data_IF_605115471699
#
_entry.id   IF_605115471699
#
_cell.length_a   1.000
_cell.length_b   1.000
_cell.length_c   1.000
_cell.angle_alpha   90.00
_cell.angle_beta   90.00
_cell.angle_gamma   90.00
#
_symmetry.space_group_name_H-M   'P 1'
#
loop_
_entity.id
_entity.type
_entity.pdbx_description
1 polymer ?
#
# COMPACT_ATOMS: atom_id res chain seq x y z
N UNK A 1 20.60 5.53 8.97
CA UNK A 1 20.24 4.14 8.28
C UNK A 1 19.61 3.21 8.56
N UNK A 2 20.80 2.18 9.45
CA UNK A 2 20.09 0.80 9.98
C UNK A 2 19.07 0.78 10.00
N UNK A 3 18.78 1.39 11.57
CA UNK A 3 17.47 1.37 12.10
C UNK A 3 15.92 1.65 11.04
N UNK A 4 16.19 2.53 10.06
CA UNK A 4 15.43 2.69 9.35
C UNK A 4 14.70 1.49 8.31
N UNK A 5 16.23 1.07 7.62
CA UNK A 5 16.20 0.18 7.19
C UNK A 5 15.49 -1.62 7.79
N UNK A 6 15.50 -1.57 8.82
CA UNK A 6 15.29 -2.76 9.47
C UNK A 6 13.70 -1.95 10.35
N UNK A 7 13.23 -0.89 10.76
CA UNK A 7 11.68 -0.68 10.89
C UNK A 7 11.12 -0.70 9.27
N UNK A 8 11.66 -0.60 8.25
CA UNK A 8 11.04 -0.98 6.77
C UNK A 8 11.27 -2.24 6.45
N UNK A 9 11.76 -3.27 6.68
CA UNK A 9 11.73 -4.77 7.03
C UNK A 9 10.45 -5.49 7.26
N UNK A 10 9.70 -4.41 8.51
CA UNK A 10 8.56 -5.36 8.65
C UNK A 10 7.35 -5.05 7.92
N UNK A 11 7.57 -3.91 6.79
CA UNK A 11 6.61 -3.95 5.76
C UNK A 11 6.82 -5.07 5.04
N UNK A 12 7.95 -5.71 4.73
CA UNK A 12 8.01 -6.70 3.65
C UNK A 12 7.04 -7.99 4.06
N UNK A 13 6.31 -8.24 2.85
CA UNK A 13 5.79 -9.84 3.13
C UNK A 13 7.10 -11.03 3.87
N UNK A 14 6.76 -11.90 4.34
CA UNK A 14 7.67 -12.95 5.48
C UNK A 14 8.22 -13.05 4.74
N UNK A 15 8.23 -13.66 3.58
CA UNK A 15 8.97 -14.80 2.76
C UNK A 15 10.44 -14.12 1.91
N UNK A 16 10.24 -12.63 1.70
CA UNK A 16 11.05 -11.34 1.91
C UNK A 16 12.01 -10.85 2.94
N UNK A 17 11.55 -11.20 4.31
CA UNK A 17 12.49 -10.60 5.30
C UNK A 17 13.39 -10.78 5.69
N UNK A 18 13.60 -12.60 5.25
CA UNK A 18 14.55 -13.01 5.66
C UNK A 18 15.86 -12.31 4.39
N UNK A 19 16.01 -12.26 2.94
CA UNK A 19 16.69 -12.11 2.22
C UNK A 19 16.78 -9.97 2.43
N UNK A 20 16.37 -9.08 3.35
CA UNK A 20 16.40 -8.27 3.56
C UNK A 20 16.90 -8.05 4.53
N UNK A 21 16.92 -8.89 5.64
CA UNK A 21 17.65 -9.17 6.84
C UNK A 21 19.36 -9.58 6.41
N UNK A 22 18.91 -10.58 5.66
CA UNK A 22 20.50 -10.95 5.03
C UNK A 22 21.30 -9.68 4.31
N UNK A 23 20.61 -8.90 3.75
CA UNK A 23 21.39 -7.87 3.22
C UNK A 23 21.85 -6.88 3.89
N UNK A 24 21.30 -6.40 5.10
CA UNK A 24 21.47 -5.80 6.10
C UNK A 24 23.12 -6.08 6.70
N UNK A 25 22.66 -7.45 6.91
CA UNK A 25 24.22 -7.83 7.65
C UNK A 25 25.35 -7.91 6.91
N UNK A 26 25.06 -8.17 5.54
CA UNK A 26 26.13 -7.91 4.39
C UNK A 26 26.81 -6.19 4.58
N UNK A 27 25.38 -5.45 4.27
CA UNK A 27 25.93 -4.18 4.75
C UNK A 27 26.30 -3.60 6.24
N UNK A 28 26.46 -4.47 7.43
CA UNK A 28 26.74 -4.26 9.06
C UNK A 28 28.25 -4.81 8.58
N UNK A 29 28.65 -6.01 7.86
CA UNK A 29 30.33 -6.39 8.19
C UNK A 29 31.16 -5.47 6.79
N UNK A 30 30.20 -4.57 5.63
CA UNK A 30 31.45 -4.39 4.97
C UNK A 30 31.82 -2.92 5.61
N UNK A 31 33.36 -2.90 5.20
CA UNK A 31 34.28 -1.66 6.33
C UNK A 31 33.21 -0.34 5.86
N UNK A 32 33.56 0.53 6.43
CA UNK A 32 33.13 1.83 6.52
C UNK A 32 33.63 2.73 4.64
N UNK A 33 32.86 2.33 3.81
CA UNK A 33 33.85 2.92 2.66
C UNK A 33 32.56 2.69 1.13
N UNK A 34 32.84 3.27 0.05
CA UNK A 34 31.99 3.04 -0.90
C UNK A 34 31.38 1.71 -1.22
N UNK A 35 31.67 0.51 -0.63
CA UNK A 35 31.47 -0.56 -0.71
C UNK A 35 29.86 -0.69 0.18
N UNK A 36 30.11 -0.75 1.22
CA UNK A 36 29.04 -0.36 2.24
C UNK A 36 28.02 0.70 1.71
N UNK A 37 28.06 1.70 0.98
CA UNK A 37 27.42 2.31 0.81
C UNK A 37 26.60 1.62 -0.48
N UNK A 38 26.82 0.94 -1.21
CA UNK A 38 26.16 0.56 -2.39
C UNK A 38 25.19 -0.77 -1.59
N UNK A 39 26.26 -1.39 -0.42
CA UNK A 39 24.57 -2.49 0.15
C UNK A 39 23.78 -1.30 0.52
N UNK A 40 24.10 -0.46 1.19
CA UNK A 40 22.94 -0.11 2.10
C UNK A 40 21.71 0.47 0.93
N UNK A 41 22.32 1.70 0.01
CA UNK A 41 21.54 2.09 -1.10
C UNK A 41 20.45 0.11 -2.00
N UNK A 42 21.49 -0.54 -1.95
CA UNK A 42 20.48 -1.62 -2.40
C UNK A 42 19.65 -2.74 -1.64
N UNK A 43 19.74 -2.81 -0.27
CA UNK A 43 18.90 -3.10 0.93
C UNK A 43 17.97 -1.74 0.99
N UNK A 44 18.28 -0.45 0.72
CA UNK A 44 17.09 0.23 1.26
C UNK A 44 15.96 0.18 -0.18
N UNK A 45 16.29 0.39 -1.37
CA UNK A 45 15.73 -0.07 -2.80
C UNK A 45 14.75 -1.43 -2.74
N UNK A 46 15.38 -2.54 -2.28
CA UNK A 46 14.64 -3.86 -2.27
C UNK A 46 13.68 -3.74 -1.55
N UNK A 47 13.47 -2.89 -0.20
CA UNK A 47 12.58 -2.81 0.94
C UNK A 47 11.25 -1.92 0.69
N UNK A 48 11.85 -0.62 0.10
CA UNK A 48 10.94 0.32 -0.90
C UNK A 48 9.87 -0.20 -1.65
N UNK A 49 10.90 -0.91 -3.00
CA UNK A 49 10.26 -1.87 -3.94
C UNK A 49 9.67 -2.77 -3.50
N UNK A 50 9.58 -3.70 -2.25
CA UNK A 50 8.77 -4.60 -1.93
C UNK A 50 7.14 -4.37 -0.89
N UNK A 51 7.92 -3.32 -0.54
CA UNK A 51 6.50 -2.41 0.77
C UNK A 51 6.17 -1.39 -0.25
N UNK A 52 6.38 -1.21 -1.36
CA UNK A 52 5.05 0.00 -1.97
C UNK A 52 3.93 -0.66 -2.81
N UNK A 53 4.11 -2.12 -3.27
CA UNK A 53 2.93 -2.62 -3.74
C UNK A 53 1.92 -2.52 -2.82
N UNK A 54 1.94 -2.96 -1.18
CA UNK A 54 0.98 -3.20 0.08
C UNK A 54 0.93 -1.92 0.46
N UNK A 55 1.96 -0.83 0.42
CA UNK A 55 1.15 0.33 0.93
C UNK A 55 0.48 0.81 -0.25
N UNK A 56 0.32 0.70 -1.88
CA UNK A 56 -0.35 1.33 -2.55
C UNK A 56 -1.92 0.55 -2.45
N UNK A 57 -1.56 -0.66 -2.14
CA UNK A 57 -3.21 -1.36 -1.90
C UNK A 57 -3.62 -0.85 -0.88
N UNK A 58 -3.10 -0.78 0.39
CA UNK A 58 -3.63 -0.29 1.56
C UNK A 58 -4.16 1.15 1.04
N UNK A 59 -3.58 2.14 0.61
CA UNK A 59 -4.19 3.20 0.24
C UNK A 59 -5.24 3.60 -0.69
N UNK A 60 -4.68 2.43 -1.92
CA UNK A 60 -6.45 2.13 -2.80
C UNK A 60 -7.43 1.56 -2.28
N UNK A 61 -7.38 0.83 -0.53
CA UNK A 61 -8.68 0.28 0.14
C UNK A 61 -9.54 1.82 0.50
N UNK A 62 -8.26 2.55 1.38
CA UNK A 62 -8.50 3.73 2.38
C UNK A 62 -9.32 4.67 1.80
N UNK A 63 -8.81 5.16 0.34
CA UNK A 63 -9.09 6.15 -0.60
C UNK A 63 -10.58 5.62 -1.35
N UNK A 64 -10.96 4.44 -1.57
CA UNK A 64 -11.93 3.77 -1.91
C UNK A 64 -12.90 3.77 -1.18
N UNK A 65 -12.80 3.27 0.75
CA UNK A 65 -13.72 3.70 1.23
C UNK A 65 -14.60 4.57 1.69
N UNK A 66 -13.16 5.85 1.66
CA UNK A 66 -13.69 7.11 1.81
C UNK A 66 -14.13 7.75 1.16
N UNK A 67 -14.09 7.69 -0.17
CA UNK A 67 -14.85 8.32 -0.72
C UNK A 67 -16.30 7.32 -1.22
N UNK A 68 -16.62 6.54 -1.49
CA UNK A 68 -17.61 5.96 -0.30
C UNK A 68 -18.63 6.30 0.05
N UNK A 69 -18.09 6.52 1.73
CA UNK A 69 -18.10 7.74 3.06
C UNK A 69 -18.80 8.99 2.37
N UNK A 70 -17.96 9.81 1.74
CA UNK A 70 -18.09 11.07 1.16
C UNK A 70 -19.31 10.62 0.13
N UNK A 71 -19.44 10.19 -0.73
CA UNK A 71 -20.41 10.24 -1.63
C UNK A 71 -21.94 9.95 -0.90
N UNK A 72 -21.80 8.54 -0.39
CA UNK A 72 -23.23 8.40 0.59
C UNK A 72 -23.79 9.70 1.60
N UNK A 73 -22.61 10.37 2.23
CA UNK A 73 -23.30 11.62 2.95
C UNK A 73 -23.77 12.25 1.81
N UNK A 74 -23.20 13.05 0.67
CA UNK A 74 -23.48 13.61 -0.04
C UNK A 74 -25.23 13.19 -1.04
N UNK A 75 -25.17 12.07 -1.02
CA UNK A 75 -26.30 11.33 -1.44
C UNK A 75 -27.38 11.78 -0.14
N UNK A 76 -27.12 11.16 1.06
CA UNK A 76 -28.02 11.93 2.56
C UNK A 76 -28.13 13.07 2.53
N UNK A 77 -27.35 14.05 1.99
CA UNK A 77 -27.87 14.99 2.28
C UNK A 77 -28.54 16.07 1.10
N UNK A 78 -28.38 15.62 0.29
CA UNK A 78 -29.16 16.24 -0.84
C UNK A 78 -30.01 15.20 -1.14
N UNK A 79 -30.80 14.32 -0.45
CA UNK A 79 -32.08 13.75 -0.47
C UNK A 79 -32.08 12.37 -1.47
N UNK A 80 -30.98 12.44 -2.37
CA UNK A 80 -30.84 11.41 -3.11
C UNK A 80 -31.92 12.04 -4.55
N UNK A 81 -31.79 13.66 -4.40
CA UNK A 81 -32.91 14.33 -5.63
C UNK A 81 -32.40 14.19 -7.15
N UNK A 82 -31.13 13.67 -6.80
CA UNK A 82 -30.75 13.88 -8.67
C UNK A 82 -31.62 12.81 -9.56
N UNK A 83 -31.25 12.94 -10.85
CA UNK A 83 -32.12 12.50 -11.61
C UNK A 83 -31.55 11.26 -11.48
N UNK A 84 -32.94 9.94 -12.18
CA UNK A 84 -32.49 8.43 -12.08
C UNK A 84 -31.62 8.04 -12.45
N UNK A 85 -30.78 8.83 -13.44
CA UNK A 85 -29.37 8.46 -13.84
C UNK A 85 -28.24 8.92 -13.02
N UNK A 86 -28.30 9.83 -12.82
CA UNK A 86 -27.13 9.73 -11.58
C UNK A 86 -27.17 9.00 -10.38
N UNK A 87 -28.33 8.42 -10.11
CA UNK A 87 -28.46 7.64 -8.40
C UNK A 87 -28.27 6.06 -9.16
N UNK A 88 -28.56 5.93 -10.60
CA UNK A 88 -27.86 4.59 -10.64
C UNK A 88 -26.25 4.63 -11.00
N UNK A 89 -25.71 5.97 -11.11
CA UNK A 89 -24.49 6.12 -11.62
C UNK A 89 -23.79 5.93 -10.05
N UNK A 90 -24.30 6.31 -9.17
CA UNK A 90 -24.23 6.42 -8.01
C UNK A 90 -23.94 4.89 -7.33
N UNK A 91 -24.85 3.96 -7.54
CA UNK A 91 -24.93 3.14 -7.03
C UNK A 91 -24.01 1.92 -7.74
N UNK A 92 -23.79 1.77 -8.99
CA UNK A 92 -23.14 1.35 -9.69
C UNK A 92 -21.59 1.77 -9.26
N UNK A 93 -21.23 3.28 -8.43
CA UNK A 93 -19.16 3.29 -8.51
C UNK A 93 -19.59 2.72 -7.44
N UNK A 94 -20.29 2.83 -6.24
CA UNK A 94 -20.48 2.00 -4.67
C UNK A 94 -19.88 0.74 -5.12
N UNK A 95 -21.01 -0.49 -5.62
CA UNK A 95 -20.58 -1.47 -5.90
C UNK A 95 -19.34 -1.43 -6.62
N UNK A 96 -18.75 -0.60 -8.04
CA UNK A 96 -17.54 -1.18 -8.53
C UNK A 96 -16.42 -0.80 -7.34
N UNK A 97 -16.18 0.09 -6.55
CA UNK A 97 -15.13 0.58 -5.77
C UNK A 97 -15.33 -0.50 -4.69
N UNK A 98 -16.38 -1.06 -3.96
CA UNK A 98 -16.75 -2.65 -3.34
C UNK A 98 -15.97 -3.52 -3.29
N UNK A 99 -16.02 -3.72 -4.70
CA UNK A 99 -15.51 -4.82 -5.71
C UNK A 99 -14.22 -4.58 -5.55
N UNK A 100 -13.81 -3.18 -6.02
CA UNK A 100 -12.19 -3.30 -5.93
C UNK A 100 -11.74 -3.58 -4.72
N UNK A 101 -12.30 -3.27 -3.53
CA UNK A 101 -12.09 -3.41 -2.15
C UNK A 101 -11.44 -4.72 -1.80
N UNK A 102 -12.83 -5.40 -2.40
CA UNK A 102 -13.13 -7.61 -2.16
C UNK A 102 -11.56 -7.80 -2.81
N UNK A 103 -11.70 -7.72 -3.97
CA UNK A 103 -10.63 -7.92 -4.93
C UNK A 103 -9.65 -8.08 -4.80
N UNK A 104 -8.84 -6.16 -4.11
CA UNK A 104 -7.56 -6.20 -3.89
C UNK A 104 -7.44 -6.61 -2.53
N UNK A 105 -8.29 -6.65 -0.96
CA UNK A 105 -8.23 -7.63 -0.06
C UNK A 105 -8.13 -9.15 -0.13
N UNK A 106 -8.22 -9.78 -1.20
CA UNK A 106 -8.70 -10.92 -1.42
C UNK A 106 -7.06 -11.42 -2.43
N UNK A 107 -6.40 -10.75 -2.42
CA UNK A 107 -5.20 -10.91 -3.69
C UNK A 107 -4.06 -11.28 -2.58
N UNK A 108 -3.96 -11.51 -1.16
CA UNK A 108 -3.09 -11.83 -0.31
C UNK A 108 -3.39 -13.55 -0.03
N UNK A 109 -4.28 -13.91 -0.13
CA UNK A 109 -4.88 -15.51 0.60
C UNK A 109 -3.93 -16.12 -0.94
#
# INVERSE_FOLDING_TARGET
>A
MGRAAEAGLRFLPTRRQELGRAMLAEAAVAEAGPRRRKWLRAACWFIVKGAAPVWLRWTAIAVSALFICWIGYNGIDSGFHGTPVEVASYLGLVALLTLNIVLLARRDR
#
